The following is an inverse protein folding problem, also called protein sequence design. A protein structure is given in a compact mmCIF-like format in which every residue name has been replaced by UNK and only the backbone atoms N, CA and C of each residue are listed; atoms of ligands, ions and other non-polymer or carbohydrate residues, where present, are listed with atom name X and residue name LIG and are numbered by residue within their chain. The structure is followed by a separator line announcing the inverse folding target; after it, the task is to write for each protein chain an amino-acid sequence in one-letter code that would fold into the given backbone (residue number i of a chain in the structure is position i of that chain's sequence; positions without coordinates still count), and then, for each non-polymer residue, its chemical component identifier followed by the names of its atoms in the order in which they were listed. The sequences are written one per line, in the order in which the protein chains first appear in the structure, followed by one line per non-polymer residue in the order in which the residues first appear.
data_IF_732930532837
#
_entry.id   IF_732930532837
#
_cell.length_a   1.000
_cell.length_b   1.000
_cell.length_c   1.000
_cell.angle_alpha   90.00
_cell.angle_beta   90.00
_cell.angle_gamma   90.00
#
_symmetry.space_group_name_H-M   'P 1'
#
loop_
_entity.id
_entity.type
_entity.pdbx_description
1 polymer ?
#
# COMPACT_ATOMS: atom_id res chain seq x y z
N UNK A 1 18.97 -55.96 -28.53
CA UNK A 1 18.31 -55.90 -27.59
C UNK A 1 18.63 -54.33 -27.23
N UNK A 2 17.60 -53.50 -27.55
CA UNK A 2 17.84 -51.83 -27.77
C UNK A 2 16.98 -51.82 -25.96
N UNK A 3 18.05 -51.67 -24.96
CA UNK A 3 17.59 -50.85 -23.85
C UNK A 3 17.18 -49.28 -23.87
N UNK A 4 15.89 -49.27 -23.36
CA UNK A 4 15.32 -47.89 -23.28
C UNK A 4 16.10 -46.84 -22.08
N UNK A 5 16.40 -46.00 -21.99
CA UNK A 5 16.95 -45.46 -21.34
C UNK A 5 15.54 -44.26 -20.92
N UNK A 6 14.68 -44.39 -19.37
CA UNK A 6 13.90 -43.81 -19.64
C UNK A 6 14.34 -42.24 -18.67
N UNK A 7 14.42 -41.50 -18.92
CA UNK A 7 15.17 -40.05 -18.54
C UNK A 7 13.90 -39.30 -17.38
N UNK A 8 13.90 -39.09 -16.06
CA UNK A 8 13.09 -38.90 -15.34
C UNK A 8 13.03 -37.33 -15.31
N UNK A 9 11.62 -36.53 -15.77
CA UNK A 9 11.88 -34.76 -15.75
C UNK A 9 11.58 -34.38 -14.53
N UNK A 10 12.10 -34.28 -13.44
CA UNK A 10 11.81 -33.75 -12.48
C UNK A 10 11.00 -32.18 -12.35
N UNK A 11 9.87 -31.80 -12.27
CA UNK A 11 9.67 -30.08 -11.91
C UNK A 11 9.94 -29.26 -11.17
N UNK A 12 10.75 -28.59 -11.89
CA UNK A 12 11.29 -27.23 -10.95
C UNK A 12 10.14 -26.43 -10.15
N UNK A 13 10.13 -26.68 -8.87
CA UNK A 13 9.76 -25.83 -8.25
C UNK A 13 9.82 -24.51 -8.53
N UNK A 14 9.37 -23.18 -9.30
CA UNK A 14 9.30 -22.34 -9.70
C UNK A 14 8.60 -21.51 -8.11
N UNK A 15 9.73 -21.48 -7.40
CA UNK A 15 9.53 -20.16 -6.15
C UNK A 15 9.55 -18.79 -6.69
N UNK A 16 8.56 -17.98 -6.50
CA UNK A 16 8.86 -16.46 -6.84
C UNK A 16 9.51 -15.98 -5.91
N UNK A 17 10.88 -15.78 -6.65
CA UNK A 17 12.13 -14.80 -5.52
C UNK A 17 11.42 -14.03 -4.98
N UNK A 18 12.03 -13.66 -3.50
CA UNK A 18 11.51 -12.69 -3.35
C UNK A 18 12.46 -11.61 -2.89
N UNK A 19 12.45 -10.32 -2.74
CA UNK A 19 13.44 -9.70 -2.89
C UNK A 19 13.56 -8.84 -1.42
N UNK A 20 14.20 -8.80 -0.68
CA UNK A 20 14.26 -8.08 0.50
C UNK A 20 15.15 -6.84 0.65
N UNK A 21 14.43 -5.68 0.57
CA UNK A 21 14.52 -4.20 0.52
C UNK A 21 15.12 -3.94 1.56
N UNK A 22 15.90 -3.33 1.82
CA UNK A 22 16.98 -2.84 3.33
C UNK A 22 17.55 -0.52 2.99
N UNK A 23 17.39 -0.56 2.05
CA UNK A 23 17.34 0.74 1.12
C UNK A 23 16.81 1.52 0.11
N UNK A 24 17.31 2.15 -1.04
CA UNK A 24 16.89 2.12 -2.25
C UNK A 24 16.97 1.30 -3.56
N UNK A 25 16.27 1.38 -3.53
CA UNK A 25 16.10 0.45 -5.17
C UNK A 25 15.47 1.54 -6.15
N UNK A 26 15.96 1.50 -7.49
CA UNK A 26 15.94 2.24 -8.58
C UNK A 26 15.68 1.39 -10.05
N UNK A 27 14.64 1.65 -10.34
CA UNK A 27 14.03 1.23 -11.78
C UNK A 27 14.40 -0.30 -12.20
N UNK A 28 14.05 -0.96 -10.99
CA UNK A 28 14.33 -2.19 -11.14
C UNK A 28 13.14 -3.08 -11.37
N UNK A 29 13.47 -4.28 -11.46
CA UNK A 29 12.23 -5.94 -11.88
C UNK A 29 12.58 -6.50 -10.62
N UNK A 30 11.14 -6.32 -9.58
CA UNK A 30 11.33 -7.64 -8.71
C UNK A 30 10.12 -8.83 -9.07
N UNK A 31 10.50 -9.72 -8.79
CA UNK A 31 9.30 -11.00 -8.22
C UNK A 31 8.20 -10.55 -7.15
N UNK A 32 8.71 -11.10 -5.84
CA UNK A 32 8.37 -10.28 -4.57
C UNK A 32 9.11 -9.04 -3.71
N UNK A 33 8.92 -8.13 -3.13
CA UNK A 33 9.41 -7.56 -2.92
C UNK A 33 9.05 -7.12 -1.20
N UNK A 34 9.89 -7.83 -0.35
CA UNK A 34 9.88 -7.70 1.42
C UNK A 34 10.65 -6.24 2.15
N UNK A 35 10.16 -5.93 2.75
CA UNK A 35 10.17 -5.04 3.43
C UNK A 35 10.59 -5.15 4.71
N UNK A 36 12.18 -5.54 5.21
CA UNK A 36 11.80 -6.90 7.03
C UNK A 36 11.73 -5.71 7.75
N UNK A 37 11.59 -5.99 9.07
CA UNK A 37 10.92 -5.66 10.19
C UNK A 37 12.24 -4.38 10.84
N UNK A 38 11.84 -3.45 11.18
CA UNK A 38 12.08 -2.38 11.20
C UNK A 38 12.90 -1.53 10.00
N UNK A 39 12.88 -2.18 9.10
CA UNK A 39 13.79 -1.39 8.01
C UNK A 39 13.29 -0.79 7.08
N UNK A 40 13.94 0.16 5.99
CA UNK A 40 13.31 1.10 5.58
C UNK A 40 13.70 0.96 3.92
N UNK A 41 12.74 1.09 3.28
CA UNK A 41 12.75 0.72 1.97
C UNK A 41 12.21 1.66 1.06
N UNK A 42 13.05 2.21 -0.11
CA UNK A 42 12.67 3.45 -1.32
C UNK A 42 12.77 2.38 -2.05
N UNK A 43 11.40 2.46 -2.87
CA UNK A 43 11.95 1.94 -4.21
C UNK A 43 10.97 3.09 -5.25
N UNK A 44 11.39 3.40 -6.08
CA UNK A 44 11.58 4.42 -7.07
C UNK A 44 11.39 3.60 -8.47
N UNK A 45 10.50 4.15 -9.61
CA UNK A 45 9.93 3.71 -11.06
C UNK A 45 10.42 2.37 -10.29
N UNK A 46 10.42 1.13 -9.77
CA UNK A 46 10.33 0.05 -10.21
C UNK A 46 9.15 -0.59 -10.35
N UNK A 47 9.91 -2.11 -10.68
CA UNK A 47 8.40 -2.90 -11.13
C UNK A 47 7.93 -4.29 -10.07
N UNK A 48 7.89 -4.59 -9.57
CA UNK A 48 7.05 -5.84 -8.73
C UNK A 48 5.80 -6.85 -9.72
N UNK A 49 6.32 -7.59 -9.76
CA UNK A 49 5.93 -8.79 -10.67
C UNK A 49 4.52 -9.44 -10.10
N UNK A 50 4.90 -9.52 -8.62
CA UNK A 50 4.32 -9.81 -7.48
C UNK A 50 3.75 -8.72 -6.58
N UNK A 51 3.77 -9.21 -5.56
CA UNK A 51 3.43 -8.30 -4.31
C UNK A 51 4.32 -7.52 -3.28
N UNK A 52 4.33 -6.54 -2.81
CA UNK A 52 4.81 -6.11 -1.60
C UNK A 52 4.45 -6.37 -0.70
N UNK A 53 5.22 -6.99 0.49
CA UNK A 53 5.13 -6.98 2.01
C UNK A 53 5.86 -6.33 2.79
N UNK A 54 5.13 -5.31 3.73
CA UNK A 54 5.67 -4.34 4.92
C UNK A 54 5.37 -4.56 6.27
N UNK A 55 6.73 -5.26 6.92
CA UNK A 55 6.41 -5.56 7.90
C UNK A 55 6.52 -4.63 9.09
N UNK A 56 6.12 -5.17 10.53
CA UNK A 56 6.30 -4.60 11.37
C UNK A 56 7.13 -3.16 11.76
N UNK A 57 6.82 -1.97 12.25
CA UNK A 57 8.05 -0.92 12.36
C UNK A 57 8.78 -0.65 11.06
N UNK A 58 8.27 -1.28 9.60
CA UNK A 58 9.05 -1.14 8.49
C UNK A 58 8.43 0.43 7.81
N UNK A 59 9.61 0.76 7.27
CA UNK A 59 8.75 1.87 6.24
C UNK A 59 9.16 1.35 4.54
N UNK A 60 8.33 1.99 3.86
CA UNK A 60 7.79 1.79 2.61
C UNK A 60 7.48 3.12 1.85
N UNK A 61 8.78 3.78 0.76
CA UNK A 61 8.65 4.88 0.17
C UNK A 61 8.58 4.33 -1.32
N UNK A 62 7.10 4.48 -1.77
CA UNK A 62 6.81 3.30 -3.63
C UNK A 62 6.67 5.21 -4.27
N UNK A 63 7.40 5.29 -5.35
CA UNK A 63 7.32 6.21 -5.79
C UNK A 63 7.46 6.25 -7.42
N UNK A 64 6.59 5.90 -7.94
CA UNK A 64 6.33 6.34 -9.42
C UNK A 64 6.37 4.47 -9.97
N UNK A 65 6.20 3.67 -8.75
CA UNK A 65 5.97 2.30 -9.54
C UNK A 65 5.06 1.54 -9.81
N UNK A 66 5.22 0.59 -10.05
CA UNK A 66 4.04 -0.47 -10.82
C UNK A 66 4.42 -1.67 -9.96
N UNK A 67 3.29 -2.60 -9.43
CA UNK A 67 3.28 -3.39 -8.40
C UNK A 67 1.43 -4.41 -9.30
N UNK A 68 2.42 -5.40 -9.67
CA UNK A 68 0.94 -6.24 -10.35
C UNK A 68 0.04 -6.64 -9.29
N UNK A 69 0.68 -7.20 -8.37
CA UNK A 69 -0.20 -7.95 -7.02
C UNK A 69 -0.32 -6.80 -5.96
N UNK A 70 -0.36 -7.28 -4.84
CA UNK A 70 -1.10 -6.64 -3.74
C UNK A 70 0.22 -5.64 -2.77
N UNK A 71 -0.15 -4.55 -2.65
CA UNK A 71 0.70 -4.26 -1.44
C UNK A 71 0.09 -3.87 0.23
N UNK A 72 0.47 -4.67 1.15
CA UNK A 72 0.70 -5.68 2.56
C UNK A 72 1.09 -4.81 3.36
N UNK A 73 0.34 -4.12 4.73
CA UNK A 73 1.13 -3.86 5.00
C UNK A 73 0.62 -3.77 6.75
N UNK A 74 1.01 -4.66 7.80
CA UNK A 74 0.80 -5.18 9.16
C UNK A 74 1.54 -4.11 10.13
N UNK A 75 1.26 -3.54 10.87
CA UNK A 75 1.88 -2.78 12.12
C UNK A 75 3.13 -1.87 11.48
N UNK A 76 3.03 -1.74 10.07
CA UNK A 76 4.23 -0.81 9.74
C UNK A 76 4.30 0.51 9.96
N UNK A 77 5.55 0.89 10.17
CA UNK A 77 5.81 2.68 11.03
C UNK A 77 4.86 3.28 9.38
N UNK A 78 5.27 3.13 8.69
CA UNK A 78 4.96 4.28 7.31
C UNK A 78 5.00 3.74 5.91
N UNK A 79 3.88 3.69 5.65
CA UNK A 79 3.54 3.26 4.01
C UNK A 79 3.37 4.63 3.07
N UNK A 80 4.00 4.76 2.22
CA UNK A 80 3.95 5.94 1.36
C UNK A 80 4.07 5.44 0.20
N UNK A 81 2.93 5.83 -0.55
CA UNK A 81 2.42 5.19 -2.17
C UNK A 81 2.06 6.13 -3.27
N UNK A 82 2.94 7.24 -3.83
CA UNK A 82 3.09 8.08 -4.52
C UNK A 82 3.46 8.30 -6.12
N UNK A 83 2.91 9.73 -6.14
CA UNK A 83 3.35 9.96 -8.06
C UNK A 83 3.17 8.86 -8.94
N UNK A 84 1.35 8.72 -9.04
CA UNK A 84 1.33 8.04 -9.87
C UNK A 84 1.39 6.32 -10.45
N UNK A 85 1.67 5.90 -8.97
CA UNK A 85 1.81 4.31 -8.94
C UNK A 85 0.33 3.47 -9.37
N UNK A 86 1.02 2.40 -10.10
CA UNK A 86 -0.40 1.71 -10.35
C UNK A 86 0.07 0.26 -9.83
N UNK A 87 -1.11 0.04 -8.88
CA UNK A 87 -1.08 -1.71 -7.66
C UNK A 87 -2.36 -2.33 -8.91
N UNK A 88 -1.99 -3.06 -9.30
CA UNK A 88 -2.77 -4.39 -10.14
C UNK A 88 -3.81 -5.20 -8.94
N UNK A 89 -3.64 -4.89 -7.75
CA UNK A 89 -4.21 -5.58 -7.06
C UNK A 89 -4.68 -4.93 -5.66
N UNK A 90 -4.62 -4.83 -4.20
CA UNK A 90 -5.43 -4.11 -3.40
C UNK A 90 -4.23 -3.70 -2.41
N UNK A 91 -4.60 -2.45 -1.93
CA UNK A 91 -3.83 -1.75 -0.73
C UNK A 91 -4.58 -2.10 0.52
N UNK A 92 -3.50 -2.00 1.23
CA UNK A 92 -4.25 -2.89 2.74
C UNK A 92 -2.97 -2.52 3.87
N UNK A 93 -3.66 -1.82 4.70
CA UNK A 93 -2.65 -1.06 5.67
C UNK A 93 -3.29 -1.14 6.88
N UNK A 94 -2.79 -2.13 8.06
CA UNK A 94 -3.73 -2.17 9.00
C UNK A 94 -2.55 -2.00 10.80
N UNK A 95 -3.25 -1.85 11.59
CA UNK A 95 -2.42 -2.00 12.25
C UNK A 95 -1.47 -0.78 12.95
N UNK A 96 -1.01 0.18 11.86
CA UNK A 96 0.53 0.93 11.37
C UNK A 96 -0.10 1.76 11.72
N UNK A 97 1.15 2.96 11.62
CA UNK A 97 1.30 4.08 12.27
C UNK A 97 0.43 5.11 11.22
N UNK A 98 1.54 5.73 9.97
CA UNK A 98 1.03 6.37 9.00
C UNK A 98 0.88 6.06 7.47
N UNK A 99 -0.15 5.78 6.55
CA UNK A 99 -0.12 5.63 4.99
C UNK A 99 -0.57 6.49 4.57
N UNK A 100 -0.22 6.99 3.53
CA UNK A 100 -0.34 8.08 2.33
C UNK A 100 -0.49 7.52 0.82
N UNK A 101 -1.68 7.04 0.34
CA UNK A 101 -2.07 6.97 -1.45
C UNK A 101 -2.49 8.02 -2.20
N UNK A 102 -1.01 8.43 -2.98
CA UNK A 102 -1.62 9.90 -3.87
C UNK A 102 -1.29 9.86 -4.93
N UNK A 103 -2.26 10.20 -5.89
CA UNK A 103 -1.91 10.50 -7.10
C UNK A 103 -2.05 8.83 -7.88
N UNK A 104 -2.82 7.64 -7.93
CA UNK A 104 -2.67 6.50 -8.07
C UNK A 104 -3.58 5.78 -8.88
N UNK A 105 -3.64 4.63 -9.47
CA UNK A 105 -4.95 3.81 -9.66
C UNK A 105 -4.11 2.57 -9.37
N UNK A 106 -5.27 1.71 -8.68
CA UNK A 106 -5.55 0.92 -7.82
C UNK A 106 -6.50 -0.07 -8.33
N UNK A 107 -6.39 -1.26 -8.85
CA UNK A 107 -7.59 -1.71 -9.29
C UNK A 107 -8.29 -2.78 -8.48
N UNK A 108 -7.91 -3.19 -7.24
CA UNK A 108 -8.34 -3.40 -6.31
C UNK A 108 -9.34 -2.26 -5.44
N UNK A 109 -9.28 -3.22 -4.07
CA UNK A 109 -9.38 -2.04 -3.05
C UNK A 109 -8.42 -0.98 -2.43
N UNK A 110 -8.91 -0.74 -1.22
CA UNK A 110 -7.85 0.68 -0.48
C UNK A 110 -8.91 0.22 1.13
N UNK A 111 -7.49 -0.49 1.46
CA UNK A 111 -8.03 -1.14 3.30
C UNK A 111 -7.40 -0.06 4.54
N UNK A 112 -7.79 0.67 4.88
CA UNK A 112 -7.03 1.15 6.32
C UNK A 112 -8.08 0.70 7.34
N UNK A 113 -7.33 0.01 8.41
CA UNK A 113 -8.24 -0.51 9.76
C UNK A 113 -6.85 -0.48 10.79
N UNK A 114 -7.87 0.00 11.80
CA UNK A 114 -6.98 0.05 13.40
C UNK A 114 -5.73 0.67 13.49
N UNK A 115 -5.40 1.63 12.35
CA UNK A 115 -4.18 2.38 12.89
C UNK A 115 -3.91 3.49 13.35
N UNK A 116 -3.77 3.02 14.28
CA UNK A 116 -3.31 4.21 15.37
C UNK A 116 -2.27 3.86 16.44
N UNK A 117 -0.62 3.56 15.65
CA UNK A 117 0.47 3.92 16.04
C UNK A 117 1.29 5.15 15.49
N UNK A 118 1.11 5.49 17.00
CA UNK A 118 2.09 7.18 16.93
C UNK A 118 3.15 7.42 15.81
N UNK A 119 3.22 7.74 15.21
CA UNK A 119 4.32 7.94 14.40
C UNK A 119 5.49 8.62 15.47
N UNK A 120 6.57 8.28 15.60
CA UNK A 120 8.11 8.25 16.25
C UNK A 120 8.55 8.33 15.56
N UNK A 121 8.47 9.44 14.61
CA UNK A 121 9.74 10.06 13.59
C UNK A 121 11.25 10.37 14.16
N UNK A 122 11.99 9.25 14.83
CA UNK A 122 13.62 9.65 15.07
C UNK A 122 14.57 9.79 13.70
N UNK A 123 14.59 10.32 12.66
CA UNK A 123 15.26 10.44 11.89
C UNK A 123 14.38 9.66 10.39
N UNK A 124 14.29 10.58 9.55
CA UNK A 124 13.82 10.06 7.89
C UNK A 124 14.61 11.37 7.08
N UNK A 125 15.62 11.01 6.40
CA UNK A 125 16.32 11.57 5.70
C UNK A 125 15.56 11.30 4.24
N UNK A 126 14.49 12.11 4.51
CA UNK A 126 13.53 12.02 3.07
C UNK A 126 13.11 13.48 2.92
N UNK A 127 13.77 14.19 1.48
CA UNK A 127 13.20 15.26 1.04
C UNK A 127 11.69 15.41 0.80
N UNK A 128 11.19 14.38 0.74
CA UNK A 128 9.63 13.73 -0.07
C UNK A 128 8.45 13.84 0.49
N UNK A 129 8.33 14.26 2.27
CA UNK A 129 7.30 13.68 2.70
C UNK A 129 7.45 15.08 3.81
N UNK A 130 6.56 16.10 3.58
CA UNK A 130 6.22 17.27 4.75
C UNK A 130 6.36 17.08 5.88
N UNK A 131 7.05 17.10 6.98
CA UNK A 131 6.64 16.87 8.86
C UNK A 131 5.46 17.19 8.61
N UNK A 132 4.61 17.57 8.29
CA UNK A 132 3.35 18.27 9.16
C UNK A 132 2.66 17.40 9.10
N UNK A 133 2.85 15.87 8.69
CA UNK A 133 1.87 14.69 7.50
C UNK A 133 1.88 13.73 9.16
N UNK A 134 2.66 13.88 10.77
CA UNK A 134 2.21 12.87 11.42
C UNK A 134 1.72 12.52 11.89
N UNK A 135 1.06 11.23 11.58
CA UNK A 135 0.15 10.05 12.34
C UNK A 135 -1.21 10.71 11.21
N UNK A 136 -1.05 10.56 9.89
CA UNK A 136 -2.11 10.64 8.90
C UNK A 136 -2.10 9.58 7.84
N UNK A 137 -3.96 9.26 7.67
CA UNK A 137 -4.33 8.37 6.89
C UNK A 137 -4.55 9.45 5.50
N UNK A 138 -3.79 9.60 4.32
CA UNK A 138 -4.58 10.13 3.21
C UNK A 138 -4.85 9.30 1.80
N UNK A 139 -5.71 9.49 1.67
CA UNK A 139 -6.38 9.15 0.39
C UNK A 139 -6.57 9.94 -0.94
N UNK A 140 -5.84 10.99 -1.87
CA UNK A 140 -6.11 11.75 -2.30
C UNK A 140 -5.79 11.40 -3.95
N UNK A 141 -6.95 11.66 -4.91
CA UNK A 141 -6.44 11.73 -6.65
C UNK A 141 -6.34 11.30 -7.08
N UNK A 142 -6.89 9.26 -6.24
CA UNK A 142 -6.91 8.33 -6.90
C UNK A 142 -8.06 8.01 -7.82
N UNK A 143 -7.95 6.77 -8.09
CA UNK A 143 -8.94 6.27 -9.40
C UNK A 143 -8.75 4.12 -8.78
N UNK A 144 -9.54 4.07 -7.91
CA UNK A 144 -10.37 3.24 -7.30
C UNK A 144 -11.01 2.05 -7.73
N UNK A 145 -10.51 1.36 -8.00
CA UNK A 145 -11.91 0.44 -9.00
C UNK A 145 -12.95 -0.44 -8.07
N UNK A 146 -12.20 -1.22 -6.52
CA UNK A 146 -12.87 -1.16 -6.04
C UNK A 146 -13.44 -0.65 -4.91
N UNK A 147 -13.35 -1.40 -3.52
CA UNK A 147 -13.94 -0.25 -2.74
C UNK A 147 -12.49 0.71 -1.67
N UNK A 148 -13.15 1.68 -1.30
CA UNK A 148 -12.40 2.54 0.10
C UNK A 148 -12.90 1.78 1.45
N UNK A 149 -12.10 1.41 2.38
CA UNK A 149 -12.81 0.62 3.49
C UNK A 149 -11.58 1.61 4.50
N UNK A 150 -12.18 2.30 5.46
CA UNK A 150 -11.76 3.23 6.53
C UNK A 150 -12.21 2.79 7.92
N UNK A 151 -11.43 1.64 8.62
CA UNK A 151 -12.15 1.31 10.15
C UNK A 151 -11.34 1.73 11.14
N UNK A 152 -11.71 1.81 12.60
CA UNK A 152 -10.98 2.06 13.01
C UNK A 152 -10.00 2.81 13.59
N UNK A 153 -9.89 3.76 12.69
CA UNK A 153 -8.51 4.22 12.80
C UNK A 153 -8.20 5.54 14.09
N UNK A 154 -7.18 5.72 14.89
CA UNK A 154 -6.96 6.69 15.77
C UNK A 154 -6.13 8.08 15.09
N UNK A 155 -5.79 8.17 13.83
CA UNK A 155 -5.37 9.08 12.97
C UNK A 155 -6.12 9.71 12.55
N UNK A 156 -5.82 11.06 12.02
CA UNK A 156 -6.53 12.25 11.07
C UNK A 156 -6.23 10.95 9.47
N UNK A 157 -8.12 11.06 9.37
CA UNK A 157 -8.04 10.76 7.84
C UNK A 157 -8.69 11.39 7.20
N UNK A 158 -7.94 11.61 5.83
CA UNK A 158 -7.96 12.91 4.88
C UNK A 158 -9.03 11.86 3.57
N UNK A 159 -9.69 11.93 2.82
CA UNK A 159 -10.08 11.60 1.68
C UNK A 159 -10.44 12.39 0.74
N UNK A 160 -9.83 12.89 -0.38
CA UNK A 160 -9.75 14.09 -0.48
C UNK A 160 -10.04 13.24 -2.72
N UNK A 161 -10.63 13.77 -3.39
CA UNK A 161 -11.09 14.09 -4.86
C UNK A 161 -10.84 12.72 -5.41
N UNK A 162 -11.01 11.70 -4.84
CA UNK A 162 -10.92 10.26 -5.47
C UNK A 162 -11.84 9.96 -6.12
N UNK A 163 -11.78 9.20 -7.54
CA UNK A 163 -12.92 8.49 -8.29
C UNK A 163 -12.67 7.07 -7.38
N UNK A 164 -13.84 6.56 -6.81
CA UNK A 164 -14.31 4.95 -6.35
C UNK A 164 -15.05 4.49 -7.34
N UNK A 165 -14.77 3.33 -7.97
CA UNK A 165 -15.65 2.49 -8.87
C UNK A 165 -16.83 1.90 -7.44
N UNK A 166 -16.80 1.12 -6.48
CA UNK A 166 -16.87 0.49 -5.61
C UNK A 166 -17.98 1.30 -4.59
N UNK A 167 -17.88 0.98 -3.20
CA UNK A 167 -18.30 1.64 -2.09
C UNK A 167 -17.16 2.53 -1.30
N UNK A 168 -17.69 3.62 -0.39
CA UNK A 168 -16.97 4.10 0.71
C UNK A 168 -17.64 4.61 1.94
N UNK A 169 -16.91 3.31 2.50
CA UNK A 169 -17.00 3.09 3.93
C UNK A 169 -16.10 3.24 4.94
N UNK A 170 -16.80 4.34 5.73
CA UNK A 170 -15.86 5.08 7.09
C UNK A 170 -16.73 4.58 8.07
N UNK A 171 -16.02 3.87 9.16
CA UNK A 171 -16.78 3.36 10.42
C UNK A 171 -15.28 3.87 11.62
N UNK A 172 -16.20 4.19 12.61
CA UNK A 172 -15.14 3.83 13.96
C UNK A 172 -14.09 4.79 14.16
N UNK A 173 -14.12 5.76 13.10
CA UNK A 173 -12.54 6.67 13.01
C UNK A 173 -12.86 7.72 13.91
N UNK A 174 -11.96 8.03 14.39
CA UNK A 174 -11.19 9.26 15.50
C UNK A 174 -10.21 9.72 15.21
N UNK A 175 -9.96 10.92 15.06
CA UNK A 175 -10.80 12.22 15.51
C UNK A 175 -11.76 12.11 13.81
N UNK A 176 -12.99 12.98 14.42
CA UNK A 176 -13.81 12.92 12.53
C UNK A 176 -12.83 13.15 11.37
N UNK A 177 -13.14 12.32 10.25
CA UNK A 177 -12.61 12.39 9.26
C UNK A 177 -12.78 13.59 8.27
N UNK A 178 -12.22 13.98 7.21
CA UNK A 178 -12.02 14.95 6.54
C UNK A 178 -12.12 14.44 5.12
N UNK A 179 -13.10 15.16 4.72
CA UNK A 179 -13.33 14.51 2.93
C UNK A 179 -14.34 15.72 1.86
N UNK A 180 -13.85 15.28 1.08
CA UNK A 180 -14.47 16.38 -0.11
C UNK A 180 -14.25 16.05 -1.63
N UNK A 181 -14.69 15.83 -2.33
CA UNK A 181 -15.04 15.89 -4.08
C UNK A 181 -14.60 14.54 -4.44
N UNK A 182 -15.14 13.43 -3.91
CA UNK A 182 -15.17 12.29 -4.05
C UNK A 182 -16.25 11.37 -4.88
N UNK A 183 -16.06 11.14 -5.85
CA UNK A 183 -16.99 10.65 -7.15
C UNK A 183 -16.79 8.75 -6.78
N UNK A 184 -17.97 8.37 -6.25
CA UNK A 184 -18.47 6.98 -5.88
C UNK A 184 -19.09 6.32 -6.72
N UNK A 185 -19.18 5.09 -7.51
CA UNK A 185 -19.99 4.44 -8.21
C UNK A 185 -20.64 3.80 -7.23
N UNK A 186 -20.37 3.04 -5.82
CA UNK A 186 -21.58 2.83 -4.80
C UNK A 186 -22.41 3.84 -3.74
N UNK A 187 -22.34 3.32 -3.00
CA UNK A 187 -22.80 3.96 -1.74
C UNK A 187 -21.38 4.62 -1.09
N UNK A 188 -21.84 5.83 -0.02
CA UNK A 188 -21.00 6.34 0.78
C UNK A 188 -22.00 5.92 2.21
N UNK A 189 -21.33 5.56 2.76
CA UNK A 189 -21.87 4.96 4.39
C UNK A 189 -20.94 5.64 5.63
N UNK A 190 -21.38 5.47 6.88
CA UNK A 190 -21.12 5.75 7.78
C UNK A 190 -20.68 7.27 8.13
N UNK A 191 -19.48 7.31 8.84
CA UNK A 191 -18.62 8.47 8.70
C UNK A 191 -18.51 9.38 7.25
N UNK A 192 -18.45 8.33 6.53
CA UNK A 192 -18.18 9.26 5.02
C UNK A 192 -19.52 8.91 4.29
N UNK A 193 -20.65 9.28 4.72
CA UNK A 193 -21.40 9.93 4.34
C UNK A 193 -22.07 11.36 3.47
N UNK A 194 -21.43 12.07 4.14
CA UNK A 194 -21.50 13.33 4.35
C UNK A 194 -20.74 14.13 3.31
N UNK A 195 -19.23 13.59 2.37
CA UNK A 195 -18.19 13.63 1.63
C UNK A 195 -17.98 12.73 0.11
#
# INVERSE_FOLDING_TARGET
MLGILTVAVLPSIVVAEETICRGRLWYVTVDNLRVPEGGTCTLQGGHVKGSVKVEAKATLHACEVRVAGNVQAENARLVLIIRSPRIGGSVQVKQGGSAMLLHSTVEGDVQYEANNQKLLVINIDDPGVPFIFRNSLRTNFNNVKGNVQVIGNQASVQIYHNVIGGNLQCKENKPPLAGRDNQVGGTKEDQCSAF
#
